data_IF_805212386357
#
_entry.id   IF_805212386357
#
_cell.length_a   1.000
_cell.length_b   1.000
_cell.length_c   1.000
_cell.angle_alpha   90.00
_cell.angle_beta   90.00
_cell.angle_gamma   90.00
#
_symmetry.space_group_name_H-M   'P 1'
#
loop_
_entity.id
_entity.type
_entity.pdbx_description
1 polymer ?
#
# COMPACT_ATOMS: atom_id res chain seq x y z
N UNK A 1 2.12 15.42 15.11
CA UNK A 1 3.09 15.86 14.40
C UNK A 1 2.41 15.52 12.99
N UNK A 2 2.63 16.53 12.24
CA UNK A 2 2.33 16.85 11.01
C UNK A 2 2.67 15.88 9.83
N UNK A 3 2.25 15.41 8.51
CA UNK A 3 2.71 14.65 7.92
C UNK A 3 4.05 14.83 7.51
N UNK A 4 4.13 15.99 7.07
CA UNK A 4 5.71 16.84 6.39
C UNK A 4 6.44 17.01 7.52
N UNK A 5 6.17 17.05 9.04
CA UNK A 5 7.44 16.82 9.45
C UNK A 5 8.07 15.75 10.10
N UNK A 6 6.83 14.71 9.87
CA UNK A 6 7.13 12.98 9.80
C UNK A 6 7.96 12.65 8.66
N UNK A 7 7.87 12.94 7.75
CA UNK A 7 8.83 12.63 6.74
C UNK A 7 10.16 13.15 6.75
N UNK A 8 9.88 14.30 6.87
CA UNK A 8 11.59 15.39 6.75
C UNK A 8 12.08 14.48 8.29
N UNK A 9 11.87 14.49 9.17
CA UNK A 9 12.38 13.80 10.35
C UNK A 9 12.73 12.16 10.16
N UNK A 10 12.07 11.36 9.24
CA UNK A 10 11.93 9.86 8.61
C UNK A 10 13.39 9.98 7.79
N UNK A 11 13.26 11.16 6.60
CA UNK A 11 14.74 11.80 6.01
C UNK A 11 15.58 11.48 6.64
N UNK A 12 16.30 12.44 7.57
CA UNK A 12 17.11 13.03 8.40
C UNK A 12 17.25 11.56 9.19
N UNK A 13 16.46 11.12 10.03
CA UNK A 13 16.57 9.16 10.14
C UNK A 13 17.47 8.48 9.46
N UNK A 14 17.36 8.56 8.43
CA UNK A 14 18.06 7.67 7.51
C UNK A 14 19.64 8.22 7.12
N UNK A 15 19.52 9.55 6.60
CA UNK A 15 20.83 10.30 6.55
C UNK A 15 21.59 10.06 7.94
N UNK A 16 21.00 10.11 9.10
CA UNK A 16 21.99 9.59 10.64
C UNK A 16 22.29 8.24 10.34
N UNK A 17 21.76 7.09 9.84
CA UNK A 17 22.09 5.88 10.11
C UNK A 17 23.19 5.57 8.88
N UNK A 18 23.33 6.24 7.99
CA UNK A 18 23.93 6.24 6.85
C UNK A 18 25.35 6.79 7.15
N UNK A 19 25.53 8.03 7.49
CA UNK A 19 26.32 8.36 8.44
C UNK A 19 27.36 8.24 9.57
N UNK A 20 26.42 7.74 10.78
CA UNK A 20 26.74 6.96 11.62
C UNK A 20 27.69 5.14 11.08
N UNK A 21 26.93 4.41 10.12
CA UNK A 21 27.51 2.86 9.69
C UNK A 21 28.86 3.55 8.58
N UNK A 22 28.78 4.69 7.82
CA UNK A 22 30.15 4.82 7.45
C UNK A 22 31.23 5.33 7.99
N UNK A 23 30.53 5.94 9.21
CA UNK A 23 31.66 6.46 10.27
C UNK A 23 32.09 5.01 11.01
N UNK A 24 31.06 4.08 11.66
CA UNK A 24 31.52 2.96 11.83
C UNK A 24 32.70 1.96 11.51
N UNK A 25 32.70 1.53 10.03
CA UNK A 25 32.77 1.32 8.97
C UNK A 25 34.45 1.65 8.67
N UNK A 26 34.50 3.20 9.29
CA UNK A 26 35.91 3.64 8.80
C UNK A 26 36.83 3.36 10.50
N UNK A 27 35.65 3.88 11.51
CA UNK A 27 36.74 3.69 12.74
C UNK A 27 36.83 2.58 13.35
N UNK A 28 35.86 1.30 12.62
CA UNK A 28 36.77 0.12 13.15
C UNK A 28 37.29 -1.02 12.24
N UNK A 29 37.28 0.06 10.86
CA UNK A 29 38.11 -0.32 9.59
C UNK A 29 39.47 -0.85 10.12
N UNK A 30 40.27 -1.67 9.34
CA UNK A 30 41.61 -2.12 9.73
C UNK A 30 42.87 -1.39 9.83
N UNK A 31 42.38 -0.10 9.34
CA UNK A 31 43.39 1.00 10.06
C UNK A 31 43.52 1.27 11.55
N UNK A 32 42.46 0.91 11.96
CA UNK A 32 42.52 1.43 13.56
C UNK A 32 41.77 0.12 14.53
N UNK A 33 41.69 -0.64 14.23
CA UNK A 33 41.62 -2.04 14.66
C UNK A 33 42.48 -2.80 14.90
N UNK A 34 42.65 -3.29 16.20
CA UNK A 34 44.06 -3.98 17.23
C UNK A 34 42.75 -5.66 17.36
N UNK A 35 43.56 -6.62 16.80
CA UNK A 35 42.68 -7.42 16.47
C UNK A 35 43.09 -8.50 18.35
N UNK A 36 44.84 -7.80 18.92
CA UNK A 36 44.46 -9.07 20.31
C UNK A 36 43.70 -8.28 21.27
N UNK A 37 43.48 -7.19 21.06
CA UNK A 37 42.24 -6.62 22.12
C UNK A 37 40.97 -6.81 21.69
N UNK A 38 40.76 -6.28 20.65
CA UNK A 38 39.01 -6.68 19.53
C UNK A 38 38.79 -5.32 19.98
N UNK A 39 39.94 -4.32 20.07
CA UNK A 39 38.89 -3.02 20.26
C UNK A 39 39.66 -1.70 19.02
N UNK A 40 38.54 -1.00 18.89
CA UNK A 40 39.16 0.39 18.20
C UNK A 40 40.36 1.21 19.13
N UNK A 41 41.16 1.46 18.66
CA UNK A 41 42.26 2.28 18.65
C UNK A 41 42.22 3.98 18.09
N UNK A 42 40.90 3.74 17.59
CA UNK A 42 40.53 5.35 16.54
C UNK A 42 40.59 6.63 17.56
N UNK A 43 40.82 7.87 16.54
CA UNK A 43 41.01 8.96 17.34
C UNK A 43 39.46 9.66 18.19
N UNK A 44 39.95 10.16 19.35
CA UNK A 44 38.60 10.42 20.54
C UNK A 44 38.08 11.36 19.94
N UNK A 45 38.33 11.96 19.21
CA UNK A 45 37.31 13.18 18.68
C UNK A 45 36.46 12.66 17.61
N UNK A 46 36.48 11.48 16.61
CA UNK A 46 36.14 10.85 15.67
C UNK A 46 35.05 9.68 16.22
N UNK A 47 35.62 9.08 17.96
CA UNK A 47 34.67 8.76 18.70
C UNK A 47 33.29 9.42 18.97
N UNK A 48 33.88 10.57 19.83
CA UNK A 48 32.84 11.46 19.94
C UNK A 48 31.55 11.78 19.11
N UNK A 49 32.18 12.46 17.60
CA UNK A 49 31.20 12.35 16.33
C UNK A 49 30.40 11.46 16.41
N UNK A 50 30.46 9.93 16.31
CA UNK A 50 30.26 8.53 15.89
C UNK A 50 28.49 9.03 16.97
N UNK A 51 29.50 8.70 18.58
CA UNK A 51 28.77 8.77 19.39
C UNK A 51 27.20 10.51 19.49
N UNK A 52 27.67 11.63 18.91
CA UNK A 52 26.55 12.37 18.71
C UNK A 52 25.70 11.90 17.56
N UNK A 53 25.81 11.85 16.57
CA UNK A 53 25.13 10.80 15.33
C UNK A 53 24.35 10.20 15.62
N UNK A 54 24.71 9.31 16.71
CA UNK A 54 23.93 7.98 17.91
C UNK A 54 23.30 8.94 18.47
N UNK A 55 23.24 9.80 19.19
CA UNK A 55 22.46 10.45 20.27
C UNK A 55 21.16 11.01 19.14
N UNK A 56 21.84 12.05 18.59
CA UNK A 56 20.63 12.59 17.45
C UNK A 56 19.50 11.91 16.72
N UNK A 57 20.23 10.12 16.54
CA UNK A 57 19.28 9.42 15.60
C UNK A 57 18.48 9.05 17.34
N UNK A 58 19.11 8.14 18.27
CA UNK A 58 18.44 7.80 19.26
C UNK A 58 17.23 8.89 19.37
N UNK A 59 17.36 9.88 19.88
CA UNK A 59 16.34 10.89 20.27
C UNK A 59 15.33 11.37 19.45
N UNK A 60 15.72 11.28 18.06
CA UNK A 60 14.73 11.21 16.90
C UNK A 60 13.68 9.86 17.23
N UNK A 61 14.37 8.76 17.12
CA UNK A 61 13.96 7.62 17.29
C UNK A 61 12.59 8.03 18.41
N UNK A 62 13.18 8.14 19.66
CA UNK A 62 12.06 8.20 20.95
C UNK A 62 11.29 9.36 20.72
N UNK A 63 11.53 10.49 19.55
CA UNK A 63 10.22 11.48 19.60
C UNK A 63 8.76 11.35 18.78
N UNK A 64 9.33 10.77 18.18
CA UNK A 64 8.83 10.01 16.89
C UNK A 64 8.01 8.62 17.56
N UNK A 65 8.35 7.63 18.13
CA UNK A 65 7.95 6.58 18.56
C UNK A 65 6.41 7.22 19.67
N UNK A 66 7.21 8.51 20.50
CA UNK A 66 5.91 9.10 21.64
C UNK A 66 5.05 9.28 20.90
N UNK A 67 4.83 9.91 19.13
CA UNK A 67 4.12 10.31 18.88
C UNK A 67 3.15 9.17 18.15
N UNK A 68 3.77 8.38 17.43
CA UNK A 68 3.23 7.26 17.08
C UNK A 68 2.63 6.41 17.26
N UNK A 69 3.43 5.83 18.70
CA UNK A 69 3.14 4.55 19.65
C UNK A 69 1.39 4.79 20.25
N UNK A 70 0.75 5.32 20.56
CA UNK A 70 -0.56 6.09 21.02
C UNK A 70 -1.68 5.46 19.51
N UNK A 71 -0.96 5.76 18.45
CA UNK A 71 -2.07 5.72 17.52
C UNK A 71 -2.42 4.12 16.98
N UNK A 72 -1.54 3.36 17.54
CA UNK A 72 -2.24 1.74 17.85
C UNK A 72 -2.99 1.33 18.35
N UNK A 73 -3.59 1.89 19.00
CA UNK A 73 -4.50 1.87 20.43
C UNK A 73 -5.78 2.81 19.75
N UNK A 74 -5.97 3.66 18.43
CA UNK A 74 -6.93 4.16 17.94
C UNK A 74 -7.13 3.33 16.95
N UNK A 75 -6.93 2.21 16.52
CA UNK A 75 -7.28 1.39 15.29
C UNK A 75 -8.00 -0.10 15.72
N UNK A 76 -9.26 0.13 15.90
CA UNK A 76 -9.76 -0.62 16.47
C UNK A 76 -10.29 -1.89 15.46
N UNK A 77 -10.02 -1.85 14.10
CA UNK A 77 -10.09 -3.16 13.28
C UNK A 77 -8.99 -2.81 12.28
N UNK A 78 -9.23 -4.09 12.06
CA UNK A 78 -7.56 -4.97 11.49
C UNK A 78 -6.58 -3.66 10.26
N UNK A 79 -5.56 -3.69 11.08
CA UNK A 79 -4.48 -3.01 10.26
C UNK A 79 -4.21 -3.70 9.00
N UNK A 80 -3.96 -2.90 8.26
CA UNK A 80 -3.34 -2.72 6.62
C UNK A 80 -2.01 -3.37 6.69
N UNK A 81 -1.79 -4.46 5.91
CA UNK A 81 -0.51 -4.97 5.80
C UNK A 81 0.69 -4.29 5.74
N UNK A 82 0.94 -3.25 5.20
CA UNK A 82 1.71 -2.46 5.36
C UNK A 82 1.86 -1.70 6.75
N UNK A 83 0.86 -1.46 7.65
CA UNK A 83 1.25 -0.73 8.77
C UNK A 83 1.42 -1.85 9.33
N UNK A 84 1.52 -2.89 9.65
CA UNK A 84 1.65 -4.03 10.90
C UNK A 84 3.10 -4.24 10.14
N UNK A 85 3.64 -3.76 8.73
CA UNK A 85 5.48 -4.56 8.74
C UNK A 85 6.07 -3.31 9.11
N UNK A 86 4.82 -2.17 8.64
CA UNK A 86 5.88 -0.54 9.48
C UNK A 86 6.59 -0.93 10.99
N UNK A 87 5.25 -0.95 11.43
CA UNK A 87 5.19 -1.11 13.43
C UNK A 87 6.26 -2.02 13.47
N UNK A 88 5.99 -3.26 13.07
CA UNK A 88 6.97 -4.39 13.36
C UNK A 88 8.84 -4.39 13.10
N UNK A 89 8.96 -3.42 12.02
CA UNK A 89 10.13 -3.56 11.58
C UNK A 89 10.36 -1.49 12.32
N UNK A 90 9.62 -1.34 13.14
CA UNK A 90 9.90 0.09 13.57
C UNK A 90 10.15 -0.90 15.35
N UNK A 91 9.56 -1.60 15.79
CA UNK A 91 10.04 -1.90 17.29
C UNK A 91 10.97 -2.87 17.38
N UNK A 92 11.41 -3.71 15.89
CA UNK A 92 12.64 -3.93 15.64
C UNK A 92 13.53 -3.18 16.05
N UNK A 93 13.10 -2.25 15.53
CA UNK A 93 14.57 -1.42 15.43
C UNK A 93 14.91 -0.75 16.88
N UNK A 94 13.90 -0.25 18.05
CA UNK A 94 13.88 -0.17 18.73
C UNK A 94 14.26 -1.24 19.96
N UNK A 95 14.07 -2.27 19.42
CA UNK A 95 14.88 -3.94 20.09
C UNK A 95 16.73 -3.96 20.07
N UNK A 96 16.97 -3.29 18.81
CA UNK A 96 18.20 -3.63 18.16
C UNK A 96 18.97 -2.15 19.25
N UNK A 97 17.98 -1.14 18.75
CA UNK A 97 18.82 -0.19 19.69
C UNK A 97 19.12 -0.42 21.43
N UNK A 98 18.48 -0.43 22.02
CA UNK A 98 18.00 -0.60 23.44
C UNK A 98 19.22 -2.13 23.56
N UNK A 99 19.31 -2.98 22.76
CA UNK A 99 20.62 -3.84 23.00
C UNK A 99 21.88 -3.52 22.63
N UNK A 100 21.87 -2.59 21.59
CA UNK A 100 23.24 -1.48 21.66
C UNK A 100 23.83 -1.13 22.73
N UNK A 101 22.86 -0.38 23.48
CA UNK A 101 22.71 0.47 24.08
C UNK A 101 23.24 -0.24 25.77
N UNK A 102 22.17 -1.43 25.80
CA UNK A 102 22.74 -2.26 27.11
C UNK A 102 24.30 -3.32 26.63
N UNK A 103 24.64 -3.40 25.49
CA UNK A 103 26.19 -4.04 25.58
C UNK A 103 27.00 -2.86 26.02
N UNK A 104 26.90 -1.90 25.31
CA UNK A 104 27.59 -0.46 26.03
C UNK A 104 27.68 -0.08 27.30
N UNK A 105 26.90 -0.33 27.88
CA UNK A 105 26.97 -0.14 29.23
C UNK A 105 26.93 -1.05 30.48
N UNK A 106 26.52 -2.48 29.81
CA UNK A 106 26.53 -3.48 31.03
C UNK A 106 27.61 -4.24 30.29
N UNK A 107 27.34 -4.69 29.18
CA UNK A 107 27.58 -6.41 28.87
C UNK A 107 28.84 -5.67 27.40
N UNK A 108 30.34 -4.98 28.36
CA UNK A 108 30.96 -4.49 26.89
C UNK A 108 31.74 -5.73 26.41
N UNK A 109 31.70 -7.08 27.15
CA UNK A 109 32.35 -8.34 26.29
C UNK A 109 32.06 -7.95 25.25
N UNK A 110 30.87 -8.01 24.35
CA UNK A 110 30.19 -8.42 23.23
C UNK A 110 30.38 -6.83 22.44
N UNK A 111 31.56 -6.30 22.50
CA UNK A 111 31.83 -4.80 22.19
C UNK A 111 32.07 -5.35 20.06
N UNK A 112 32.51 -6.46 19.76
CA UNK A 112 32.68 -6.92 18.90
C UNK A 112 31.65 -7.35 17.98
N UNK A 113 30.39 -7.07 18.15
CA UNK A 113 29.16 -7.62 17.53
C UNK A 113 29.03 -6.24 17.29
N UNK A 114 29.05 -4.56 17.64
CA UNK A 114 28.54 -3.52 17.41
C UNK A 114 28.59 -3.35 15.92
N UNK A 115 29.65 -3.31 15.22
CA UNK A 115 29.10 -3.13 13.92
C UNK A 115 28.16 -4.36 13.59
N UNK A 116 27.56 -5.18 13.85
CA UNK A 116 26.03 -5.80 13.29
C UNK A 116 25.20 -5.25 13.61
N UNK A 117 25.08 -4.61 14.57
CA UNK A 117 23.71 -3.87 15.10
C UNK A 117 23.57 -2.53 14.21
N UNK A 118 24.52 -2.03 14.65
CA UNK A 118 24.81 -0.52 13.23
C UNK A 118 24.15 -0.79 11.74
N UNK A 119 24.33 -2.02 11.46
CA UNK A 119 23.97 -2.27 10.02
C UNK A 119 22.67 -2.64 10.24
N UNK A 120 22.08 -3.44 11.02
CA UNK A 120 20.53 -4.04 11.51
C UNK A 120 19.70 -2.76 11.55
N UNK A 121 20.54 -2.10 12.42
CA UNK A 121 19.62 -0.35 12.47
C UNK A 121 19.24 0.20 11.37
N UNK A 122 20.48 0.44 10.28
CA UNK A 122 20.64 1.05 9.22
C UNK A 122 19.33 -0.03 7.97
N UNK A 123 19.34 -1.30 8.33
CA UNK A 123 18.66 -2.23 6.88
C UNK A 123 17.40 -1.74 7.77
N UNK A 124 16.64 -1.10 9.30
CA UNK A 124 15.35 -1.16 9.52
C UNK A 124 15.52 0.04 9.05
N UNK A 125 16.50 1.16 9.09
CA UNK A 125 15.57 2.30 8.58
C UNK A 125 15.62 2.65 7.25
N UNK A 126 16.31 2.16 6.14
CA UNK A 126 15.88 2.13 4.79
C UNK A 126 14.45 1.57 5.08
N UNK A 127 14.12 0.31 5.47
CA UNK A 127 13.07 -0.55 5.33
C UNK A 127 11.72 0.51 5.71
N UNK A 128 11.82 1.38 7.02
CA UNK A 128 10.88 1.90 7.65
C UNK A 128 10.64 3.28 6.30
N UNK A 129 12.00 3.47 5.39
CA UNK A 129 11.63 5.10 4.52
C UNK A 129 10.92 4.82 3.21
N UNK A 130 11.41 2.64 3.07
CA UNK A 130 10.80 2.97 1.68
C UNK A 130 9.11 2.46 1.79
N UNK A 131 8.81 2.23 3.48
CA UNK A 131 7.46 2.14 3.59
C UNK A 131 6.85 2.96 3.73
N UNK A 132 7.47 4.69 3.96
CA UNK A 132 6.83 5.69 4.60
C UNK A 132 6.82 6.70 3.62
N UNK A 133 7.95 7.22 3.28
CA UNK A 133 8.17 8.82 2.06
C UNK A 133 7.43 8.28 1.13
N UNK A 134 7.28 7.70 0.25
CA UNK A 134 6.41 7.68 -1.15
C UNK A 134 4.87 7.89 -1.07
N UNK A 135 4.53 7.33 0.08
CA UNK A 135 3.20 7.33 0.41
C UNK A 135 2.99 9.12 1.40
N UNK A 136 3.84 9.46 1.85
CA UNK A 136 3.89 11.00 2.80
C UNK A 136 3.90 11.78 1.04
N UNK A 137 5.32 11.38 0.36
CA UNK A 137 5.49 12.30 -1.31
C UNK A 137 4.19 12.23 -1.56
N UNK A 138 3.31 11.13 -2.26
CA UNK A 138 1.86 11.00 -2.82
C UNK A 138 0.90 12.22 -1.98
N UNK A 139 0.95 11.79 -0.78
CA UNK A 139 -0.12 12.50 0.05
C UNK A 139 0.26 14.04 -0.33
N UNK A 140 1.40 14.44 0.23
CA UNK A 140 1.79 16.23 -0.74
C UNK A 140 1.55 16.68 -1.60
N UNK A 141 1.96 15.35 -2.83
CA UNK A 141 1.92 15.91 -4.29
C UNK A 141 -0.12 16.25 -4.48
N UNK A 142 -0.66 15.04 -3.45
CA UNK A 142 -2.24 15.52 -3.79
C UNK A 142 -2.27 16.64 -3.08
N UNK A 143 -2.18 16.89 -2.25
CA UNK A 143 -2.45 17.96 -1.41
C UNK A 143 -2.48 19.55 -1.82
N UNK A 144 -1.00 19.45 -3.07
CA UNK A 144 -0.65 20.29 -3.86
C UNK A 144 -1.87 20.60 -4.84
N UNK A 145 -1.74 19.43 -5.63
CA UNK A 145 -3.01 19.22 -6.76
C UNK A 145 -4.62 19.88 -6.28
N UNK A 146 -5.20 19.62 -5.36
CA UNK A 146 -6.32 20.21 -4.71
C UNK A 146 -6.26 21.40 -4.50
N UNK A 147 -5.28 21.67 -4.04
CA UNK A 147 -4.92 23.45 -3.54
C UNK A 147 -4.34 24.45 -4.29
N UNK A 148 -4.15 23.86 -6.04
CA UNK A 148 -4.13 24.56 -7.52
C UNK A 148 -4.72 25.80 -7.27
N UNK A 149 -4.98 26.62 -7.49
CA UNK A 149 -5.86 27.72 -8.05
C UNK A 149 -7.08 27.44 -8.82
N UNK A 150 -6.49 27.10 -9.69
CA UNK A 150 -7.49 26.41 -11.16
C UNK A 150 -8.46 25.22 -10.82
N UNK A 151 -8.04 24.75 -9.49
CA UNK A 151 -8.67 23.27 -9.13
C UNK A 151 -9.55 24.36 -8.35
N UNK A 152 -8.85 25.02 -7.34
CA UNK A 152 -9.78 25.81 -6.44
C UNK A 152 -11.27 26.83 -7.33
N UNK A 153 -10.61 27.30 -7.82
CA UNK A 153 -11.63 28.27 -8.94
C UNK A 153 -12.63 27.09 -9.69
N UNK A 154 -12.64 26.22 -10.28
CA UNK A 154 -13.44 25.27 -10.48
C UNK A 154 -14.30 24.46 -9.72
N UNK A 155 -13.84 23.62 -8.30
CA UNK A 155 -14.43 23.52 -7.04
C UNK A 155 -15.36 24.96 -6.33
N UNK A 156 -14.88 26.02 -6.72
CA UNK A 156 -16.00 27.62 -5.83
C UNK A 156 -17.62 27.31 -6.86
N UNK A 157 -16.92 27.10 -8.93
CA UNK A 157 -17.87 27.53 -9.04
C UNK A 157 -18.89 26.23 -9.64
N UNK A 158 -18.62 25.38 -9.00
CA UNK A 158 -19.23 23.75 -8.74
C UNK A 158 -20.23 23.80 -7.58
N UNK A 159 -19.78 24.25 -6.77
CA UNK A 159 -20.37 24.46 -5.12
C UNK A 159 -21.15 25.46 -5.34
N UNK A 160 -20.69 26.65 -5.99
CA UNK A 160 -22.20 27.76 -6.04
C UNK A 160 -23.27 27.34 -6.84
N UNK A 161 -23.54 25.78 -7.75
CA UNK A 161 -24.37 25.71 -7.72
C UNK A 161 -25.13 24.17 -7.14
N UNK A 162 -24.70 24.46 -5.76
CA UNK A 162 -24.76 23.44 -4.63
C UNK A 162 -25.85 24.20 -3.42
N UNK A 163 -27.29 24.00 -2.96
CA UNK A 163 -27.92 24.62 -2.03
C UNK A 163 -27.41 23.40 -0.65
N UNK A 164 -26.74 24.12 -0.37
CA UNK A 164 -26.39 23.11 1.33
C UNK A 164 -27.45 23.71 2.50
N UNK A 165 -28.39 24.74 2.26
CA UNK A 165 -29.31 24.62 3.24
C UNK A 165 -29.20 26.05 4.20
N UNK A 166 -29.80 26.30 5.10
CA UNK A 166 -29.73 27.21 6.27
C UNK A 166 -28.47 27.02 7.04
N UNK A 167 -27.49 28.03 7.31
CA UNK A 167 -26.44 27.76 8.37
C UNK A 167 -25.30 26.97 7.79
N UNK A 168 -25.11 26.73 6.69
CA UNK A 168 -23.87 26.37 5.75
C UNK A 168 -22.49 27.23 5.82
N UNK A 169 -21.23 26.33 6.08
CA UNK A 169 -20.22 27.57 5.72
C UNK A 169 -20.51 28.09 4.31
N UNK A 170 -19.51 29.41 4.06
CA UNK A 170 -19.39 30.35 2.94
C UNK A 170 -18.50 29.58 1.88
N UNK A 171 -18.48 29.37 0.21
CA UNK A 171 -17.64 28.68 -0.44
C UNK A 171 -16.28 29.00 -0.32
N UNK A 172 -15.84 30.47 0.46
CA UNK A 172 -14.54 30.54 0.95
C UNK A 172 -14.26 29.71 1.74
N UNK A 173 -14.94 29.81 2.87
CA UNK A 173 -14.43 28.61 4.19
C UNK A 173 -14.49 26.97 3.38
N UNK A 174 -15.14 26.89 2.52
CA UNK A 174 -15.36 25.15 1.86
C UNK A 174 -13.63 25.21 1.48
N UNK A 175 -13.81 26.01 -0.01
CA UNK A 175 -11.94 26.00 -0.46
C UNK A 175 -10.99 25.72 0.42
N UNK A 176 -11.13 26.85 1.17
CA UNK A 176 -9.98 27.28 2.16
C UNK A 176 -8.89 25.98 2.39
N UNK A 177 -7.44 25.93 2.32
CA UNK A 177 -7.06 24.85 2.74
C UNK A 177 -7.29 23.95 4.53
N UNK A 178 -7.75 24.63 5.05
CA UNK A 178 -8.64 24.18 6.58
C UNK A 178 -10.08 24.01 6.22
N UNK A 179 -10.70 24.22 5.04
CA UNK A 179 -12.11 23.35 5.14
C UNK A 179 -11.59 22.19 4.18
N UNK A 180 -10.86 21.83 2.84
CA UNK A 180 -10.58 21.06 2.17
C UNK A 180 -9.85 20.09 3.28
N UNK A 181 -9.17 20.45 4.26
CA UNK A 181 -8.62 19.29 5.48
C UNK A 181 -9.41 18.65 5.95
N UNK A 182 -10.74 20.00 6.78
CA UNK A 182 -11.46 19.58 7.34
C UNK A 182 -12.21 18.25 6.21
N UNK A 183 -12.86 18.57 5.53
CA UNK A 183 -13.59 17.36 4.68
C UNK A 183 -12.62 16.30 4.69
N UNK A 184 -11.36 16.14 4.21
CA UNK A 184 -10.96 15.00 4.08
C UNK A 184 -10.87 14.20 5.48
N UNK A 185 -10.71 14.83 6.28
CA UNK A 185 -10.89 14.55 8.26
C UNK A 185 -11.95 13.52 8.07
N UNK A 186 -12.84 14.25 7.96
CA UNK A 186 -14.47 13.85 8.12
C UNK A 186 -14.88 12.42 7.60
N UNK A 187 -14.23 12.58 6.18
CA UNK A 187 -14.08 11.32 5.20
C UNK A 187 -14.02 10.12 5.57
N UNK A 188 -12.57 10.69 6.31
CA UNK A 188 -11.60 9.58 6.95
C UNK A 188 -12.10 8.56 8.29
N UNK A 189 -13.00 9.71 8.72
CA UNK A 189 -12.87 9.17 10.88
C UNK A 189 -14.45 8.62 10.35
N UNK A 190 -15.36 9.42 9.77
CA UNK A 190 -16.73 8.75 9.96
C UNK A 190 -17.14 8.14 8.43
N UNK A 191 -16.24 8.17 7.56
CA UNK A 191 -17.07 7.09 6.25
C UNK A 191 -16.28 5.86 6.12
N UNK A 192 -14.93 5.95 6.43
CA UNK A 192 -14.66 4.50 5.96
C UNK A 192 -15.05 3.36 7.60
N UNK A 193 -15.62 3.79 8.56
CA UNK A 193 -16.59 3.01 9.72
C UNK A 193 -16.77 1.26 9.25
N UNK A 194 -17.48 2.19 7.88
CA UNK A 194 -18.36 0.80 7.11
C UNK A 194 -17.87 0.14 5.64
N UNK A 195 -17.03 1.22 4.99
CA UNK A 195 -16.88 1.39 3.91
C UNK A 195 -15.22 1.60 3.48
N UNK A 196 -14.67 0.43 2.59
CA UNK A 196 -13.35 1.25 2.24
C UNK A 196 -13.43 1.86 1.41
N UNK A 197 -12.08 3.57 1.40
CA UNK A 197 -12.01 4.52 0.31
C UNK A 197 -12.04 4.16 -1.00
N UNK A 198 -11.24 2.82 -1.82
CA UNK A 198 -11.72 2.33 -2.55
C UNK A 198 -13.18 2.58 -3.34
N UNK A 199 -13.92 2.01 -2.87
CA UNK A 199 -14.94 1.41 -2.62
C UNK A 199 -16.27 3.10 -2.92
N UNK A 200 -15.68 4.19 -1.26
CA UNK A 200 -15.98 5.68 -1.85
C UNK A 200 -15.44 5.93 -2.94
N UNK A 201 -14.88 6.03 -3.49
CA UNK A 201 -13.93 6.88 -4.77
C UNK A 201 -14.16 5.58 -5.89
N UNK A 202 -14.55 4.87 -5.97
CA UNK A 202 -14.88 3.75 -7.19
C UNK A 202 -15.32 4.74 -8.20
N UNK A 203 -16.56 5.45 -8.35
CA UNK A 203 -17.17 5.87 -8.81
C UNK A 203 -17.11 7.55 -8.83
N UNK A 204 -16.36 8.21 -9.77
CA UNK A 204 -16.46 9.68 -10.09
C UNK A 204 -17.70 10.29 -10.01
N UNK A 205 -18.33 11.34 -9.70
CA UNK A 205 -19.55 11.82 -9.28
C UNK A 205 -19.31 13.11 -10.20
N UNK A 206 -20.54 14.09 -10.54
CA UNK A 206 -20.93 15.22 -10.40
C UNK A 206 -20.74 16.30 -9.17
N UNK A 207 -20.82 17.14 -9.11
CA UNK A 207 -20.72 18.27 -7.53
C UNK A 207 -21.81 17.76 -7.16
N UNK A 208 -23.46 18.00 -7.10
CA UNK A 208 -24.73 17.90 -6.85
C UNK A 208 -24.67 16.59 -6.52
N UNK A 209 -24.23 15.07 -7.24
CA UNK A 209 -24.37 13.71 -6.93
C UNK A 209 -23.19 13.40 -5.98
N UNK A 210 -21.99 14.11 -5.82
CA UNK A 210 -21.34 14.05 -4.41
C UNK A 210 -22.27 14.24 -3.22
N UNK A 211 -22.54 15.56 -3.54
CA UNK A 211 -24.09 16.14 -2.34
C UNK A 211 -25.00 15.28 -1.64
N UNK A 212 -25.65 14.66 -2.87
CA UNK A 212 -26.72 13.89 -2.97
C UNK A 212 -26.08 12.70 -1.87
N UNK A 213 -25.22 12.05 -2.43
CA UNK A 213 -24.46 10.56 -1.44
C UNK A 213 -24.08 11.43 -0.27
N UNK A 214 -23.45 12.22 -0.06
CA UNK A 214 -23.01 12.85 1.35
C UNK A 214 -24.35 12.86 2.46
N UNK A 215 -25.44 13.05 1.86
CA UNK A 215 -26.93 13.52 2.34
C UNK A 215 -27.50 11.75 3.14
N UNK A 216 -26.90 11.28 1.83
CA UNK A 216 -27.71 9.84 1.95
C UNK A 216 -26.88 9.06 3.02
N UNK A 217 -25.77 9.57 2.97
CA UNK A 217 -24.74 8.72 3.99
C UNK A 217 -25.00 8.77 5.32
N UNK A 218 -25.29 10.72 5.45
CA UNK A 218 -25.76 11.34 6.50
C UNK A 218 -27.17 10.28 7.53
N UNK A 219 -28.20 10.08 6.28
CA UNK A 219 -29.29 9.84 7.07
C UNK A 219 -29.30 8.13 7.24
N UNK A 220 -28.46 7.67 7.02
CA UNK A 220 -28.25 6.16 7.11
C UNK A 220 -27.76 5.65 8.64
N UNK A 221 -27.97 5.29 9.77
CA UNK A 221 -28.42 4.89 10.92
C UNK A 221 -26.89 4.12 10.85
N UNK A 222 -25.89 4.12 11.42
CA UNK A 222 -24.58 3.59 11.64
C UNK A 222 -24.78 3.41 13.26
N UNK A 223 -24.84 1.88 13.69
CA UNK A 223 -24.74 1.47 14.92
C UNK A 223 -23.44 1.24 15.08
N UNK A 224 -22.27 1.59 14.54
CA UNK A 224 -21.19 1.38 15.26
C UNK A 224 -20.01 2.71 15.44
N UNK A 225 -21.17 4.07 15.17
CA UNK A 225 -20.51 5.13 15.55
C UNK A 225 -21.07 5.81 16.87
N UNK A 226 -20.79 6.90 17.37
CA UNK A 226 -20.99 7.17 19.02
C UNK A 226 -21.32 9.09 18.35
N UNK A 227 -20.92 9.37 17.02
CA UNK A 227 -20.71 10.66 16.62
C UNK A 227 -20.96 10.64 15.00
N UNK A 228 -22.03 10.64 14.86
CA UNK A 228 -23.01 10.51 13.07
C UNK A 228 -22.65 12.44 12.63
N UNK A 229 -22.64 11.68 11.30
CA UNK A 229 -22.59 12.85 10.20
C UNK A 229 -23.30 14.49 10.47
N UNK A 230 -23.16 15.45 11.36
CA UNK A 230 -23.82 16.60 11.52
C UNK A 230 -23.82 17.07 10.01
N UNK A 231 -25.30 18.13 9.91
CA UNK A 231 -25.40 18.94 9.01
C UNK A 231 -24.95 19.64 8.30
N UNK A 232 -23.72 20.73 9.27
CA UNK A 232 -22.67 21.65 8.98
C UNK A 232 -21.59 20.84 8.31
N UNK A 233 -21.52 19.75 8.75
CA UNK A 233 -20.41 18.85 8.05
C UNK A 233 -20.41 18.47 6.96
N UNK A 234 -21.49 18.26 5.86
CA UNK A 234 -21.90 17.49 4.96
C UNK A 234 -21.27 18.81 3.76
N UNK A 235 -20.87 20.22 3.97
CA UNK A 235 -20.20 21.18 3.08
C UNK A 235 -19.14 20.52 2.51
N UNK A 236 -18.39 20.40 3.82
CA UNK A 236 -16.90 20.48 3.72
C UNK A 236 -16.61 18.87 3.22
N UNK A 237 -17.40 17.52 3.12
CA UNK A 237 -16.99 16.62 2.85
C UNK A 237 -17.65 16.55 0.89
N UNK A 238 -18.15 17.35 1.16
CA UNK A 238 -18.82 17.48 -0.29
C UNK A 238 -17.80 18.07 -1.13
N UNK A 239 -17.17 19.14 -0.63
CA UNK A 239 -16.48 20.35 -1.24
C UNK A 239 -15.10 19.34 -1.47
N UNK A 240 -14.54 18.51 -0.73
CA UNK A 240 -13.53 17.94 -0.79
C UNK A 240 -13.27 16.77 -1.78
N UNK A 241 -14.89 15.98 -1.63
CA UNK A 241 -14.84 14.98 -2.82
C UNK A 241 -15.05 15.35 -4.41
N UNK A 242 -15.45 16.93 -4.04
CA UNK A 242 -15.42 17.69 -5.96
C UNK A 242 -14.16 18.00 -6.01
N UNK A 243 -12.83 18.45 -4.89
CA UNK A 243 -11.90 18.92 -5.24
C UNK A 243 -10.88 17.78 -5.55
N UNK A 244 -10.89 16.43 -5.28
CA UNK A 244 -9.93 15.45 -5.51
C UNK A 244 -11.12 14.63 -6.50
N UNK A 245 -11.96 15.13 -7.45
CA UNK A 245 -12.82 14.36 -8.60
C UNK A 245 -11.98 14.45 -9.89
N UNK A 246 -10.69 15.12 -10.67
CA UNK A 246 -10.22 15.00 -11.42
C UNK A 246 -8.88 14.00 -11.12
N UNK A 247 -9.07 14.09 -10.28
CA UNK A 247 -7.66 12.97 -9.44
C UNK A 247 -8.45 11.33 -9.74
N UNK A 248 -9.84 11.16 -9.02
CA UNK A 248 -10.19 10.31 -9.19
C UNK A 248 -10.96 9.43 -10.67
N UNK A 249 -11.08 10.86 -11.58
CA UNK A 249 -10.98 10.44 -13.01
C UNK A 249 -10.03 9.89 -13.85
N UNK A 250 -9.04 10.50 -13.58
CA UNK A 250 -7.50 10.42 -14.27
C UNK A 250 -7.24 9.05 -13.49
N UNK A 251 -7.56 8.43 -12.40
CA UNK A 251 -7.29 7.26 -11.85
C UNK A 251 -8.46 6.28 -12.92
N UNK A 252 -9.43 6.63 -12.81
CA UNK A 252 -10.05 5.16 -13.60
C UNK A 252 -9.92 5.62 -14.98
N UNK A 253 -8.72 6.28 -15.56
CA UNK A 253 -9.24 6.46 -17.17
C UNK A 253 -7.81 5.85 -17.31
N UNK A 254 -6.26 5.41 -16.32
CA UNK A 254 -5.32 4.51 -16.18
C UNK A 254 -5.86 2.82 -15.99
N UNK A 255 -6.94 3.13 -15.23
CA UNK A 255 -7.48 1.60 -14.62
C UNK A 255 -8.22 0.84 -15.79
N UNK A 256 -8.70 1.75 -16.35
CA UNK A 256 -9.27 1.19 -18.03
C UNK A 256 -7.91 1.05 -19.25
N UNK A 257 -7.39 1.83 -19.14
CA UNK A 257 -6.10 1.59 -20.18
C UNK A 257 -5.41 0.25 -19.74
N UNK A 258 -4.68 -0.15 -18.46
CA UNK A 258 -4.58 -0.93 -17.97
C UNK A 258 -5.46 -2.51 -18.39
N UNK A 259 -6.48 -2.19 -17.88
CA UNK A 259 -7.64 -3.50 -18.34
C UNK A 259 -7.41 -3.76 -19.80
N UNK A 260 -7.52 -2.68 -20.60
CA UNK A 260 -7.39 -3.31 -22.19
C UNK A 260 -6.02 -3.31 -22.44
N UNK A 261 -5.02 -3.41 -21.88
CA UNK A 261 -3.58 -3.46 -22.10
C UNK A 261 -3.17 -5.08 -21.50
N UNK A 262 -3.95 -5.38 -20.42
CA UNK A 262 -4.36 -6.39 -20.12
C UNK A 262 -5.14 -7.60 -21.07
N UNK A 263 -5.98 -7.09 -21.43
CA UNK A 263 -7.15 -7.70 -22.08
C UNK A 263 -6.45 -8.30 -23.58
N UNK A 264 -5.64 -7.35 -23.87
CA UNK A 264 -4.84 -7.26 -25.56
C UNK A 264 -3.76 -8.32 -25.05
N UNK A 265 -3.20 -8.44 -24.25
CA UNK A 265 -2.33 -9.25 -23.59
C UNK A 265 -2.54 -10.87 -23.81
N UNK A 266 -3.77 -11.00 -22.90
CA UNK A 266 -4.44 -11.98 -22.98
C UNK A 266 -5.16 -12.59 -24.16
N UNK A 267 -5.58 -11.82 -24.71
CA UNK A 267 -6.18 -11.75 -26.49
C UNK A 267 -4.89 -12.45 -27.45
N UNK A 268 -3.81 -12.10 -27.41
CA UNK A 268 -2.74 -12.53 -28.13
C UNK A 268 -2.28 -13.45 -27.59
N UNK A 269 -2.13 -13.98 -26.41
CA UNK A 269 -2.05 -14.80 -26.10
C UNK A 269 -2.62 -16.37 -26.00
N UNK A 270 -4.15 -16.25 -26.00
CA UNK A 270 -5.03 -16.91 -26.49
C UNK A 270 -5.10 -17.53 -28.00
N UNK A 271 -4.73 -16.32 -28.84
CA UNK A 271 -4.45 -16.10 -30.38
C UNK A 271 -3.33 -16.96 -31.05
N UNK A 272 -2.17 -16.56 -29.90
CA UNK A 272 -1.16 -17.61 -30.28
C UNK A 272 -1.21 -19.14 -29.62
N UNK A 273 -1.63 -19.48 -28.21
CA UNK A 273 -1.98 -20.79 -28.33
C UNK A 273 -3.04 -21.65 -29.34
N UNK A 274 -4.13 -20.45 -30.14
CA UNK A 274 -4.33 -21.20 -31.26
C UNK A 274 -4.44 -21.31 -32.48
N UNK A 275 -3.15 -20.20 -32.78
CA UNK A 275 -2.18 -20.62 -34.28
C UNK A 275 -0.95 -21.81 -33.54
N UNK A 276 -0.87 -22.72 -32.43
CA UNK A 276 0.01 -23.22 -32.16
C UNK A 276 -0.71 -24.97 -32.86
N UNK A 277 -1.29 -25.42 -33.80
CA UNK A 277 -1.76 -27.15 -34.21
C UNK A 277 -1.19 -26.36 -35.42
N UNK A 278 -0.83 -25.35 -36.44
CA UNK A 278 -0.85 -25.29 -37.81
C UNK A 278 0.95 -26.11 -37.92
N UNK A 279 1.38 -25.76 -36.86
CA UNK A 279 2.82 -26.39 -36.86
C UNK A 279 2.86 -27.85 -36.89
N UNK A 280 1.67 -28.77 -36.58
CA UNK A 280 1.87 -30.38 -36.25
C UNK A 280 0.85 -30.66 -37.58
N UNK A 281 0.12 -30.23 -38.17
CA UNK A 281 -0.45 -30.66 -39.02
C UNK A 281 0.41 -30.82 -40.83
N UNK A 282 1.44 -31.28 -40.81
CA UNK A 282 2.37 -31.40 -42.00
C UNK A 282 2.76 -32.64 -41.80
N UNK A 283 1.80 -33.35 -40.85
CA UNK A 283 2.63 -35.03 -40.63
C UNK A 283 1.08 -35.76 -40.15
N UNK A 284 0.73 -36.35 -41.75
CA UNK A 284 -0.38 -37.37 -41.56
C UNK A 284 0.39 -38.54 -40.70
N UNK A 285 -0.24 -39.04 -39.74
CA UNK A 285 -0.33 -40.37 -39.09
C UNK A 285 -1.44 -39.90 -37.73
N UNK A 286 -2.56 -41.07 -38.32
CA UNK A 286 -3.57 -41.51 -37.21
C UNK A 286 -3.60 -41.48 -35.98
N UNK A 287 -3.20 -40.25 -35.02
CA UNK A 287 -3.62 -40.50 -33.60
C UNK A 287 -3.23 -38.90 -33.10
N UNK A 288 -4.25 -38.05 -32.81
CA UNK A 288 -4.43 -36.76 -33.11
C UNK A 288 -3.34 -36.41 -31.33
N UNK A 289 -3.05 -35.37 -31.32
CA UNK A 289 -2.01 -34.94 -29.95
C UNK A 289 -2.99 -34.17 -29.05
N UNK A 290 -3.76 -34.84 -28.12
CA UNK A 290 -3.97 -34.36 -27.04
C UNK A 290 -3.15 -33.62 -26.60
N UNK A 291 -3.35 -32.45 -26.15
CA UNK A 291 -2.03 -31.44 -25.41
C UNK A 291 -2.49 -32.10 -24.55
N UNK A 292 -1.31 -33.02 -23.24
CA UNK A 292 -1.27 -33.27 -22.70
C UNK A 292 -1.68 -32.54 -21.45
N UNK A 293 -2.43 -31.85 -20.71
CA UNK A 293 -2.86 -31.35 -19.72
C UNK A 293 -2.10 -32.22 -18.56
N UNK A 294 -1.08 -32.25 -17.68
CA UNK A 294 -0.62 -32.79 -16.60
C UNK A 294 -2.01 -32.83 -15.69
N UNK A 295 -3.10 -33.70 -15.81
CA UNK A 295 -4.23 -33.54 -15.37
C UNK A 295 -4.36 -33.43 -13.63
N UNK A 296 -2.97 -34.23 -13.26
CA UNK A 296 -2.66 -34.53 -12.46
C UNK A 296 -1.99 -33.25 -11.28
N UNK A 297 -1.06 -32.66 -11.78
CA UNK A 297 -0.60 -31.49 -11.49
C UNK A 297 -1.39 -30.31 -11.88
N UNK A 298 -2.68 -30.17 -13.15
CA UNK A 298 -3.68 -29.29 -12.67
C UNK A 298 -4.81 -29.41 -11.46
N UNK A 299 -4.85 -30.96 -11.42
CA UNK A 299 -5.71 -31.05 -9.90
C UNK A 299 -5.16 -30.79 -8.66
N UNK A 300 -4.14 -31.03 -8.48
CA UNK A 300 -3.09 -30.57 -7.58
C UNK A 300 -3.44 -28.95 -7.19
N UNK A 301 -2.78 -28.10 -8.66
CA UNK A 301 -2.98 -26.91 -8.61
C UNK A 301 -4.82 -26.39 -8.36
N UNK A 302 -5.84 -26.70 -8.61
CA UNK A 302 -7.02 -26.33 -8.42
C UNK A 302 -7.51 -26.74 -6.99
N UNK A 303 -6.80 -27.95 -6.32
CA UNK A 303 -7.08 -28.75 -5.31
C UNK A 303 -6.03 -27.44 -4.00
N UNK A 304 -5.09 -27.38 -4.52
CA UNK A 304 -4.03 -26.05 -3.27
C UNK A 304 -4.63 -24.95 -3.69
N UNK A 305 -4.92 -24.09 -4.49
CA UNK A 305 -5.40 -23.01 -4.82
C UNK A 305 -6.52 -22.46 -4.69
N UNK A 306 -7.51 -23.52 -4.99
CA UNK A 306 -8.51 -22.48 -5.24
C UNK A 306 -9.50 -22.99 -4.50
N UNK A 307 -8.91 -23.98 -2.65
CA UNK A 307 -9.85 -24.28 -2.17
C UNK A 307 -9.44 -23.76 -0.95
N UNK A 308 -8.20 -22.96 -0.73
CA UNK A 308 -7.92 -21.93 0.05
C UNK A 308 -9.01 -20.89 0.88
N UNK A 309 -9.87 -20.72 -0.08
CA UNK A 309 -10.61 -18.74 0.48
C UNK A 309 -11.96 -19.68 0.25
N UNK A 310 -12.78 -20.49 -1.05
CA UNK A 310 -13.85 -21.32 -0.73
C UNK A 310 -13.85 -22.94 -1.38
N UNK A 311 -15.11 -23.84 -1.37
CA UNK A 311 -14.68 -24.81 -1.57
C UNK A 311 -15.07 -24.56 -3.54
N UNK A 312 -15.11 -25.99 -4.10
CA UNK A 312 -14.90 -26.46 -5.61
C UNK A 312 -16.25 -26.06 -6.13
N UNK A 313 -17.66 -26.50 -5.30
CA UNK A 313 -19.07 -26.26 -5.51
C UNK A 313 -19.26 -25.01 -6.49
N UNK A 314 -18.27 -24.16 -6.40
CA UNK A 314 -18.43 -22.41 -7.01
C UNK A 314 -17.62 -22.27 -8.43
N UNK A 315 -16.78 -23.77 -8.48
CA UNK A 315 -16.47 -23.94 -9.94
C UNK A 315 -17.32 -24.89 -10.77
N UNK A 316 -18.34 -25.33 -10.33
CA UNK A 316 -19.35 -26.08 -11.19
C UNK A 316 -20.43 -25.46 -11.32
N UNK A 317 -20.73 -24.27 -10.09
CA UNK A 317 -21.62 -23.29 -10.50
C UNK A 317 -21.57 -22.07 -11.64
N UNK A 318 -20.41 -21.87 -11.45
CA UNK A 318 -19.72 -20.83 -12.64
C UNK A 318 -20.61 -21.48 -14.04
N UNK A 319 -21.32 -22.55 -14.32
CA UNK A 319 -22.18 -23.04 -15.49
C UNK A 319 -20.58 -23.36 -16.74
N UNK A 320 -19.49 -23.70 -16.76
CA UNK A 320 -18.49 -23.86 -17.86
C UNK A 320 -18.14 -22.77 -18.90
N UNK A 321 -16.86 -23.27 -19.09
CA UNK A 321 -16.00 -22.47 -20.21
C UNK A 321 -15.51 -22.60 -21.05
N UNK A 322 -14.61 -22.04 -22.23
CA UNK A 322 -13.36 -22.42 -22.59
C UNK A 322 -12.01 -21.56 -22.09
N UNK A 323 -11.09 -22.12 -22.95
CA UNK A 323 -10.14 -21.97 -22.22
C UNK A 323 -9.99 -20.03 -21.99
N UNK A 324 -10.28 -19.28 -22.81
CA UNK A 324 -10.14 -18.31 -22.61
C UNK A 324 -11.16 -17.65 -21.15
N UNK A 325 -12.23 -18.25 -21.41
CA UNK A 325 -12.94 -18.12 -20.28
C UNK A 325 -12.69 -18.19 -18.64
N UNK A 326 -12.53 -19.56 -18.52
CA UNK A 326 -11.59 -19.75 -17.30
C UNK A 326 -10.24 -19.53 -17.31
N UNK A 327 -9.48 -19.00 -18.06
CA UNK A 327 -8.40 -18.13 -18.25
C UNK A 327 -8.88 -16.41 -16.94
N UNK A 328 -9.62 -16.21 -17.62
CA UNK A 328 -10.42 -14.48 -17.08
C UNK A 328 -10.51 -15.13 -15.35
N UNK A 329 -11.22 -16.36 -15.30
CA UNK A 329 -11.65 -16.34 -13.81
C UNK A 329 -10.32 -16.44 -13.00
N UNK A 330 -9.71 -17.59 -13.46
CA UNK A 330 -8.33 -17.46 -13.04
C UNK A 330 -7.95 -16.06 -12.42
N UNK A 331 -7.94 -14.88 -13.20
CA UNK A 331 -6.84 -14.13 -13.29
C UNK A 331 -7.71 -12.94 -12.04
N UNK A 332 -9.76 -13.06 -12.15
CA UNK A 332 -9.98 -12.28 -11.21
C UNK A 332 -9.88 -13.01 -9.93
N UNK A 333 -9.68 -14.54 -9.92
CA UNK A 333 -9.42 -14.91 -8.48
C UNK A 333 -7.82 -14.15 -7.77
N UNK A 334 -6.92 -13.92 -9.02
CA UNK A 334 -5.58 -13.47 -9.06
C UNK A 334 -5.89 -12.29 -7.94
N UNK A 335 -6.82 -11.70 -8.81
CA UNK A 335 -7.05 -10.07 -8.58
C UNK A 335 -7.61 -9.56 -6.90
N UNK A 336 -8.19 -10.78 -6.53
CA UNK A 336 -9.16 -11.10 -5.23
C UNK A 336 -8.14 -12.15 -4.30
N UNK A 337 -6.83 -12.20 -4.57
CA UNK A 337 -5.97 -12.37 -3.98
C UNK A 337 -5.83 -14.14 -3.99
N UNK A 338 -5.78 -15.15 -4.48
CA UNK A 338 -5.40 -16.47 -4.78
C UNK A 338 -3.58 -16.48 -5.36
N UNK A 339 -3.22 -17.03 -4.84
CA UNK A 339 -1.40 -17.25 -5.15
C UNK A 339 -1.62 -17.76 -6.08
N UNK A 340 -1.47 -17.51 -7.59
CA UNK A 340 -1.94 -18.37 -8.70
C UNK A 340 -0.43 -17.90 -9.49
N UNK A 341 0.35 -18.76 -10.06
CA UNK A 341 1.57 -18.55 -10.91
C UNK A 341 1.25 -17.86 -11.99
N UNK A 342 1.61 -17.20 -13.26
CA UNK A 342 1.33 -17.59 -14.47
C UNK A 342 1.14 -18.88 -15.02
N UNK A 343 2.90 -19.63 -14.49
CA UNK A 343 2.95 -21.23 -15.31
C UNK A 343 1.86 -21.87 -15.22
N UNK A 344 1.18 -21.63 -13.36
CA UNK A 344 -0.04 -22.43 -12.77
C UNK A 344 -1.30 -22.33 -13.91
N UNK A 345 -1.32 -20.97 -14.13
CA UNK A 345 -2.78 -20.51 -14.84
C UNK A 345 -2.55 -21.02 -16.43
N UNK A 346 -1.34 -21.35 -16.93
CA UNK A 346 -1.70 -21.68 -18.27
C UNK A 346 -1.85 -23.29 -18.06
N UNK A 347 -1.66 -23.62 -17.36
CA UNK A 347 -1.90 -25.21 -16.99
C UNK A 347 -3.30 -25.54 -16.64
N UNK A 348 -3.72 -25.06 -15.98
CA UNK A 348 -4.94 -24.86 -14.88
C UNK A 348 -6.50 -24.50 -15.72
N UNK A 349 -5.93 -23.02 -17.22
CA UNK A 349 -7.17 -22.62 -17.88
C UNK A 349 -7.71 -23.85 -18.64
N UNK A 350 -6.26 -24.34 -19.59
CA UNK A 350 -7.09 -25.73 -20.36
C UNK A 350 -7.79 -26.67 -19.28
N UNK A 351 -7.19 -27.28 -18.52
CA UNK A 351 -7.97 -28.17 -17.90
C UNK A 351 -8.92 -27.71 -17.34
N UNK A 352 -9.39 -26.68 -16.82
CA UNK A 352 -11.16 -26.41 -16.75
C UNK A 352 -11.75 -26.29 -17.42
N UNK A 353 -11.24 -26.14 -18.64
CA UNK A 353 -11.85 -25.95 -19.53
C UNK A 353 -12.27 -27.41 -20.46
N UNK A 354 -11.57 -28.52 -20.21
CA UNK A 354 -11.42 -29.75 -20.71
C UNK A 354 -12.56 -30.55 -19.37
N UNK A 355 -12.78 -30.36 -17.65
CA UNK A 355 -13.30 -30.67 -17.12
C UNK A 355 -15.04 -29.77 -16.88
N UNK A 356 -14.95 -28.75 -17.40
CA UNK A 356 -15.75 -27.95 -17.06
C UNK A 356 -16.35 -27.28 -18.71
N UNK A 357 -16.58 -27.77 -19.76
CA UNK A 357 -17.04 -26.81 -21.15
C UNK A 357 -18.00 -26.14 -20.97
N UNK A 358 -17.79 -25.20 -21.78
CA UNK A 358 -19.20 -24.68 -22.24
C UNK A 358 -20.49 -25.27 -22.69
N UNK A 359 -21.46 -25.37 -21.67
CA UNK A 359 -22.51 -26.18 -22.43
C UNK A 359 -23.30 -25.57 -23.58
#
# INVERSE_FOLDING_TARGET
MSTSVSMWLGVLFLVLAIVAVLLQAWLWGPKFWNETLKKTEAPKAWLRVHAAVGYVYGIIYVVMMWNMFPRLWQYQYELPARTVIHAVVAITLGVLLITKIMILVFFRHFEEALPRFGFGLLLCSVLLITLSVPHAARALDLQGRIGDPDNIARVEKVLAEIEFGEGAPTVEDLVAKKGLQRGRDLLVNKCVSCHDMRTILSTPRTGARWHDLVVRMQEKPDPFSSNPLATKEVPYVTAYLIAITPDIQASRKRKVEQERERDAVQEATVAAMAKAPAAAEASADTSGPSLAVDADKAKAILTSRCTDCHELDEVEAHGGGDVANWSKVISDMVEEGAEITEDEAMVLAPYLAQTYPAQ
#
